data_IF_861714544559
#
_entry.id   IF_861714544559
#
_cell.length_a   1.000
_cell.length_b   1.000
_cell.length_c   1.000
_cell.angle_alpha   90.00
_cell.angle_beta   90.00
_cell.angle_gamma   90.00
#
_symmetry.space_group_name_H-M   'P 1'
#
loop_
_entity.id
_entity.type
_entity.pdbx_description
1 polymer ?
#
# COMPACT_ATOMS: atom_id res chain seq x y z
N UNK A 1 84.25 2.47 19.70
CA UNK A 1 82.60 2.31 18.97
C UNK A 1 81.49 1.86 19.40
N UNK A 2 80.62 3.47 19.56
CA UNK A 2 79.51 3.47 19.13
C UNK A 2 79.15 2.47 17.54
N UNK A 3 77.27 1.74 18.01
CA UNK A 3 76.66 2.84 17.92
C UNK A 3 75.42 2.30 18.78
N UNK A 4 74.73 3.61 19.73
CA UNK A 4 74.01 3.72 20.09
C UNK A 4 72.75 3.44 18.63
N UNK A 5 71.51 2.91 18.66
CA UNK A 5 70.70 3.32 17.50
C UNK A 5 69.41 2.37 17.76
N UNK A 6 68.33 3.54 17.95
CA UNK A 6 66.79 2.81 17.22
C UNK A 6 65.82 2.24 18.15
N UNK A 7 65.38 2.93 19.28
CA UNK A 7 63.89 2.38 19.39
C UNK A 7 63.00 2.29 17.36
N UNK A 8 62.61 1.07 17.23
CA UNK A 8 61.38 1.06 16.50
C UNK A 8 60.20 0.63 16.90
N UNK A 9 59.22 1.81 17.28
CA UNK A 9 57.87 0.97 17.57
C UNK A 9 57.40 0.37 16.40
N UNK A 10 57.74 -1.26 16.97
CA UNK A 10 56.90 -1.92 16.09
C UNK A 10 55.37 -1.52 16.33
N UNK A 11 55.09 -1.10 15.04
CA UNK A 11 53.02 -0.44 15.08
C UNK A 11 52.80 -1.91 15.32
N UNK A 12 52.11 -2.37 16.18
CA UNK A 12 50.95 -3.57 16.05
C UNK A 12 50.14 -3.10 15.72
N UNK A 13 49.68 -3.06 14.18
CA UNK A 13 48.71 -2.92 13.81
C UNK A 13 47.53 -3.70 14.30
N UNK A 14 47.23 -3.31 15.51
CA UNK A 14 45.66 -3.85 15.78
C UNK A 14 44.94 -4.24 14.66
N UNK A 15 44.55 -5.92 14.39
CA UNK A 15 43.73 -6.51 13.46
C UNK A 15 42.48 -5.69 14.08
N UNK A 16 41.68 -4.94 14.17
CA UNK A 16 40.00 -4.58 14.57
C UNK A 16 39.82 -5.74 13.99
N UNK A 17 39.59 -6.86 14.58
CA UNK A 17 38.37 -8.21 14.53
C UNK A 17 37.25 -7.10 14.85
N UNK A 18 36.80 -5.99 14.24
CA UNK A 18 35.39 -5.46 14.14
C UNK A 18 34.27 -6.22 14.31
N UNK A 19 34.51 -7.11 15.44
CA UNK A 19 32.60 -8.08 15.89
C UNK A 19 31.86 -7.47 16.72
N UNK A 20 31.69 -5.89 15.33
CA UNK A 20 30.49 -4.98 15.76
C UNK A 20 29.32 -6.16 15.98
N UNK A 21 28.59 -6.06 16.78
CA UNK A 21 27.40 -7.10 16.22
C UNK A 21 26.41 -6.48 15.28
N UNK A 22 26.35 -7.70 14.47
CA UNK A 22 25.53 -7.09 13.08
C UNK A 22 24.13 -6.71 13.40
N UNK A 23 23.60 -5.51 13.85
CA UNK A 23 22.35 -5.14 14.40
C UNK A 23 21.11 -5.60 12.86
N UNK A 24 20.16 -6.56 13.39
CA UNK A 24 19.44 -7.33 12.42
C UNK A 24 18.19 -6.20 12.30
N UNK A 25 17.53 -6.07 11.01
CA UNK A 25 16.65 -5.14 10.97
C UNK A 25 15.68 -5.80 9.71
N UNK A 26 14.66 -5.24 9.54
CA UNK A 26 13.56 -5.80 8.45
C UNK A 26 12.54 -4.52 8.37
N UNK A 27 12.70 -3.96 7.27
CA UNK A 27 11.86 -2.78 6.84
C UNK A 27 10.90 -3.39 5.59
N UNK A 28 10.25 -2.43 5.10
CA UNK A 28 8.67 -2.20 4.20
C UNK A 28 9.11 -0.51 3.94
N UNK A 29 8.84 -0.62 2.27
CA UNK A 29 9.10 0.72 2.12
C UNK A 29 7.29 1.37 1.93
N UNK A 30 6.21 0.65 2.19
CA UNK A 30 4.77 1.09 2.59
C UNK A 30 4.17 0.10 3.18
N UNK A 31 3.19 0.61 4.83
CA UNK A 31 2.86 -0.25 5.69
C UNK A 31 1.49 0.10 5.56
N UNK A 32 0.81 0.47 4.75
CA UNK A 32 -0.41 0.98 4.62
C UNK A 32 -1.17 0.71 3.03
N UNK A 33 -2.01 0.09 2.91
CA UNK A 33 -2.56 -0.32 1.16
C UNK A 33 -4.31 0.02 1.52
N UNK A 34 -4.39 0.92 0.47
CA UNK A 34 -6.02 1.09 0.35
C UNK A 34 -6.51 1.08 -1.38
N UNK A 35 -7.33 -0.13 -1.01
CA UNK A 35 -7.92 -0.87 -1.84
C UNK A 35 -9.23 -0.63 -2.53
N UNK A 36 -9.97 -0.08 -3.85
CA UNK A 36 -11.46 -0.15 -4.37
C UNK A 36 -11.89 -1.46 -3.93
N UNK A 37 -13.18 -1.17 -4.14
CA UNK A 37 -14.02 -3.08 -3.86
C UNK A 37 -13.82 -3.84 -4.72
N UNK A 38 -13.31 -3.51 -5.94
CA UNK A 38 -12.38 -4.43 -6.88
C UNK A 38 -11.55 -5.43 -6.74
N UNK A 39 -11.21 -6.53 -7.03
CA UNK A 39 -9.93 -7.42 -6.53
C UNK A 39 -8.79 -6.44 -7.13
N UNK A 40 -7.79 -5.94 -6.51
CA UNK A 40 -6.71 -5.40 -6.83
C UNK A 40 -5.04 -5.90 -6.18
N UNK A 41 -3.86 -5.75 -6.77
CA UNK A 41 -2.71 -5.64 -6.33
C UNK A 41 -1.91 -4.89 -5.65
N UNK A 42 -0.55 -4.86 -5.35
CA UNK A 42 -0.40 -3.77 -4.54
C UNK A 42 1.12 -4.40 -4.29
N UNK A 43 2.49 -3.97 -4.78
CA UNK A 43 3.83 -4.38 -4.54
C UNK A 43 4.17 -3.72 -3.14
N UNK A 44 4.78 -4.82 -2.20
CA UNK A 44 5.78 -4.32 -1.20
C UNK A 44 7.24 -4.20 -1.24
N UNK A 45 7.81 -3.21 -1.20
CA UNK A 45 9.21 -3.92 -1.44
C UNK A 45 9.92 -4.15 0.63
N UNK A 46 10.19 -5.39 0.49
CA UNK A 46 10.67 -5.84 1.79
C UNK A 46 12.43 -5.50 1.79
N UNK A 47 12.47 -4.94 2.87
CA UNK A 47 14.24 -5.12 3.22
C UNK A 47 14.77 -5.46 4.40
N UNK A 48 16.08 -6.38 4.32
CA UNK A 48 16.28 -6.85 5.51
C UNK A 48 17.47 -7.35 5.62
N UNK A 49 18.22 -7.46 6.36
CA UNK A 49 19.65 -8.34 6.33
C UNK A 49 19.81 -9.62 7.28
N UNK A 50 18.25 -10.25 7.85
CA UNK A 50 18.03 -11.13 8.07
C UNK A 50 18.41 -12.49 7.34
N UNK A 51 18.83 -13.54 7.73
CA UNK A 51 18.93 -14.87 7.10
C UNK A 51 17.48 -15.10 6.39
N UNK A 52 16.46 -14.84 7.39
CA UNK A 52 15.07 -15.74 6.70
C UNK A 52 14.20 -14.55 7.23
N UNK A 53 12.87 -14.51 6.52
CA UNK A 53 11.81 -13.51 7.13
C UNK A 53 10.09 -14.57 6.00
N UNK A 54 9.11 -14.28 6.84
CA UNK A 54 8.19 -15.00 6.63
C UNK A 54 6.69 -13.90 6.81
N UNK A 55 5.48 -14.36 5.29
CA UNK A 55 4.55 -13.41 5.59
C UNK A 55 3.14 -14.21 6.36
N UNK A 56 2.70 -13.75 6.63
CA UNK A 56 1.42 -14.26 7.04
C UNK A 56 0.44 -12.93 6.78
N UNK A 57 -1.16 -13.04 6.92
CA UNK A 57 -2.36 -12.26 7.29
C UNK A 57 -3.13 -12.89 7.88
N UNK A 58 -4.16 -12.12 8.77
CA UNK A 58 -5.02 -12.38 9.55
C UNK A 58 -5.90 -12.76 8.59
N UNK A 59 -6.45 -12.44 7.54
CA UNK A 59 -7.26 -11.96 6.78
C UNK A 59 -7.65 -13.17 5.42
N UNK A 60 -8.14 -13.90 5.25
CA UNK A 60 -8.03 -14.96 4.25
C UNK A 60 -8.49 -14.45 2.81
N UNK A 61 -8.91 -13.32 2.64
CA UNK A 61 -9.45 -12.19 1.38
C UNK A 61 -7.83 -11.71 0.62
N UNK A 62 -7.19 -11.48 1.39
CA UNK A 62 -5.72 -11.41 1.04
C UNK A 62 -4.63 -12.23 0.78
N UNK A 63 -4.12 -12.49 -0.34
CA UNK A 63 -2.92 -13.34 -0.45
C UNK A 63 -1.70 -12.95 -1.09
N UNK A 64 -0.53 -13.37 -0.94
CA UNK A 64 1.00 -12.21 -0.82
C UNK A 64 1.59 -13.54 -1.32
N UNK A 65 3.05 -13.21 -2.57
CA UNK A 65 3.84 -13.72 -3.15
C UNK A 65 5.01 -13.02 -3.33
N UNK A 66 6.23 -13.72 -2.89
CA UNK A 66 6.68 -14.54 -2.26
C UNK A 66 5.87 -14.55 -0.42
N UNK A 67 5.63 -15.92 -0.15
CA UNK A 67 5.50 -16.27 1.56
C UNK A 67 6.63 -15.63 2.32
N UNK A 68 7.56 -16.09 1.53
CA UNK A 68 9.13 -16.18 2.56
C UNK A 68 10.05 -15.81 1.66
N UNK A 69 10.87 -15.06 2.08
CA UNK A 69 12.50 -14.99 1.45
C UNK A 69 13.66 -14.80 2.79
N UNK A 70 14.56 -14.19 1.87
CA UNK A 70 16.37 -13.67 2.65
C UNK A 70 16.46 -12.59 2.66
N UNK A 71 18.09 -13.07 2.87
CA UNK A 71 18.40 -10.97 3.37
C UNK A 71 18.48 -10.50 1.50
N UNK A 72 18.54 -9.05 1.89
CA UNK A 72 18.64 -8.16 0.65
C UNK A 72 16.94 -7.15 0.69
N UNK A 73 16.86 -7.16 -0.83
CA UNK A 73 15.57 -6.66 -0.95
C UNK A 73 14.99 -7.68 -1.67
N UNK A 74 13.11 -7.52 -1.30
CA UNK A 74 12.70 -8.43 -2.25
C UNK A 74 11.21 -7.61 -2.56
N UNK A 75 10.58 -8.00 -3.73
CA UNK A 75 9.11 -7.29 -3.99
C UNK A 75 7.97 -8.87 -3.58
N UNK A 76 7.27 -8.42 -2.43
CA UNK A 76 5.92 -8.94 -2.28
C UNK A 76 4.99 -8.43 -3.06
N UNK A 77 4.19 -9.65 -3.64
CA UNK A 77 2.57 -8.94 -4.60
C UNK A 77 2.09 -8.80 -3.69
N UNK A 78 1.02 -8.26 -2.99
CA UNK A 78 -0.44 -8.38 -2.16
C UNK A 78 -1.41 -8.23 -2.75
N UNK A 79 -2.22 -9.36 -2.98
CA UNK A 79 -3.35 -9.23 -4.20
C UNK A 79 -4.54 -9.23 -2.58
N UNK A 80 -5.60 -8.74 -2.91
CA UNK A 80 -6.97 -8.91 -2.73
C UNK A 80 -8.14 -9.05 -3.69
N UNK A 81 -8.80 -10.13 -3.05
CA UNK A 81 -10.18 -10.29 -3.68
C UNK A 81 -11.25 -9.80 -3.30
N UNK A 82 -11.90 -9.14 -4.33
CA UNK A 82 -13.32 -8.42 -4.67
C UNK A 82 -13.60 -8.36 -3.09
N UNK A 83 -14.42 -7.01 -2.39
CA UNK A 83 -15.21 -6.76 -1.76
C UNK A 83 -16.61 -6.81 -2.44
N UNK A 84 -17.23 -7.59 -2.16
CA UNK A 84 -19.02 -7.82 -2.62
C UNK A 84 -20.17 -7.04 -1.53
N UNK A 85 -19.68 -6.94 -0.53
CA UNK A 85 -20.39 -6.93 0.72
C UNK A 85 -20.11 -4.93 0.53
N UNK A 86 -21.08 -4.09 1.28
CA UNK A 86 -20.96 -2.80 1.08
C UNK A 86 -20.69 -2.12 2.54
N UNK A 87 -19.80 -2.95 3.22
CA UNK A 87 -18.71 -2.73 4.49
C UNK A 87 -17.48 -2.95 3.92
N UNK A 88 -16.79 -1.52 4.46
CA UNK A 88 -15.01 -1.50 4.00
C UNK A 88 -14.45 -2.26 4.88
N UNK A 89 -13.57 -3.66 4.78
CA UNK A 89 -13.03 -4.41 5.34
C UNK A 89 -11.58 -4.43 5.75
N UNK A 90 -10.74 -4.49 6.69
CA UNK A 90 -9.70 -4.28 7.20
C UNK A 90 -9.28 -5.77 7.35
N UNK A 91 -7.77 -5.71 7.41
CA UNK A 91 -6.55 -6.48 7.51
C UNK A 91 -5.15 -6.48 7.58
N UNK A 92 -4.53 -7.24 8.25
CA UNK A 92 -3.00 -6.61 8.68
C UNK A 92 -2.12 -7.88 8.20
N UNK A 93 -1.48 -7.57 7.48
CA UNK A 93 -0.28 -8.48 6.68
C UNK A 93 1.35 -8.39 7.88
N UNK A 94 1.51 -9.16 8.07
CA UNK A 94 2.53 -9.15 8.96
C UNK A 94 3.72 -10.04 8.71
N UNK A 95 4.85 -9.22 8.22
CA UNK A 95 5.80 -9.81 7.98
C UNK A 95 6.78 -10.07 9.25
N UNK A 96 7.64 -11.11 9.48
CA UNK A 96 8.04 -11.97 10.86
C UNK A 96 9.32 -12.01 10.07
N UNK A 97 10.79 -12.35 11.35
CA UNK A 97 11.74 -13.21 11.60
C UNK A 97 12.18 -13.54 12.90
N UNK A 98 13.21 -14.13 12.97
CA UNK A 98 13.50 -14.75 14.53
C UNK A 98 14.45 -13.60 14.65
N UNK A 99 15.13 -13.09 13.66
CA UNK A 99 16.50 -12.03 14.05
C UNK A 99 15.61 -10.44 13.96
N UNK A 100 14.72 -9.89 13.95
CA UNK A 100 14.04 -8.59 13.59
C UNK A 100 13.21 -8.36 14.09
N UNK A 101 12.65 -7.48 14.54
CA UNK A 101 10.98 -6.65 15.00
C UNK A 101 10.60 -7.37 13.88
N UNK A 102 8.96 -7.82 13.92
CA UNK A 102 8.27 -7.85 13.05
C UNK A 102 7.93 -6.96 12.60
N UNK A 103 7.01 -6.37 11.11
CA UNK A 103 6.63 -5.32 10.53
C UNK A 103 4.78 -5.69 10.12
N UNK A 104 4.12 -4.60 10.37
CA UNK A 104 2.79 -4.93 9.64
C UNK A 104 2.33 -4.11 8.68
N UNK A 105 1.38 -4.55 7.89
CA UNK A 105 0.78 -3.59 6.85
C UNK A 105 -0.51 -3.56 7.07
N UNK A 106 -1.22 -2.68 6.67
CA UNK A 106 -2.45 -2.17 7.17
C UNK A 106 -2.92 -2.58 5.66
N UNK A 107 -4.64 -3.05 5.25
CA UNK A 107 -4.59 -3.14 3.60
C UNK A 107 -5.94 -2.76 4.29
N UNK A 108 -6.34 -1.93 4.04
CA UNK A 108 -8.22 -1.31 3.76
C UNK A 108 -8.57 -1.28 2.57
N UNK A 109 -9.65 -2.20 2.68
CA UNK A 109 -11.00 -2.22 1.20
C UNK A 109 -12.12 -2.02 1.25
N UNK A 110 -12.40 -1.00 0.37
CA UNK A 110 -13.59 -0.23 0.72
C UNK A 110 -14.99 -1.26 0.36
N UNK A 111 -15.78 -1.71 0.54
CA UNK A 111 -17.68 -1.91 0.19
C UNK A 111 -17.91 -1.91 -1.37
N UNK A 112 -18.44 -2.58 -2.03
CA UNK A 112 -19.44 -2.03 -3.51
C UNK A 112 -20.04 -1.50 -2.79
N UNK A 113 -20.33 -0.54 -3.36
CA UNK A 113 -21.51 0.45 -3.25
C UNK A 113 -22.54 0.02 -4.22
N UNK A 114 -23.58 -0.39 -3.96
CA UNK A 114 -24.38 -0.51 -5.08
C UNK A 114 -25.24 0.61 -6.15
N UNK A 115 -24.72 0.96 -6.93
CA UNK A 115 -24.61 2.04 -7.98
C UNK A 115 -26.09 2.02 -8.85
N UNK A 116 -27.26 0.87 -7.78
CA UNK A 116 -28.69 0.65 -9.15
C UNK A 116 -29.48 1.80 -8.86
N UNK A 117 -29.61 2.83 -8.43
CA UNK A 117 -30.90 3.68 -7.96
C UNK A 117 -30.87 5.03 -8.39
N UNK A 118 -30.34 5.35 -9.57
CA UNK A 118 -31.43 6.41 -10.15
C UNK A 118 -31.96 5.77 -11.71
N UNK A 119 -33.21 6.29 -11.77
CA UNK A 119 -33.93 6.04 -12.95
C UNK A 119 -33.44 6.73 -13.66
N UNK A 120 -33.27 6.44 -15.01
CA UNK A 120 -32.84 7.34 -16.38
C UNK A 120 -34.03 7.73 -16.81
N UNK A 121 -33.73 9.49 -15.82
CA UNK A 121 -34.30 9.99 -16.68
C UNK A 121 -34.47 10.16 -17.75
N UNK A 122 -35.05 9.97 -19.01
CA UNK A 122 -34.95 9.81 -20.61
C UNK A 122 -34.59 11.53 -20.72
N UNK A 123 -33.14 11.24 -21.09
CA UNK A 123 -31.90 12.74 -21.24
C UNK A 123 -32.17 13.09 -22.71
N UNK A 124 -33.47 12.56 -23.20
CA UNK A 124 -34.12 13.08 -24.62
C UNK A 124 -35.18 13.81 -24.30
N UNK A 125 -35.17 14.79 -24.14
CA UNK A 125 -36.22 15.74 -23.97
C UNK A 125 -37.33 15.80 -25.79
N UNK A 126 -38.40 15.43 -26.02
CA UNK A 126 -38.74 16.10 -26.88
C UNK A 126 -39.03 17.25 -27.12
N UNK A 127 -38.35 18.08 -28.33
CA UNK A 127 -38.05 19.64 -28.84
C UNK A 127 -40.00 19.90 -27.90
N UNK A 128 -40.11 20.92 -26.69
CA UNK A 128 -41.46 21.43 -27.17
C UNK A 128 -42.15 21.89 -28.40
N UNK A 129 -42.68 21.41 -29.31
CA UNK A 129 -43.46 22.30 -30.52
C UNK A 129 -44.13 23.36 -29.91
N UNK A 130 -44.03 24.10 -30.81
CA UNK A 130 -44.60 25.89 -30.45
C UNK A 130 -45.05 26.18 -30.88
N UNK A 131 -46.07 24.56 -31.74
CA UNK A 131 -47.50 24.81 -32.78
C UNK A 131 -48.46 25.58 -32.46
N UNK A 132 -48.83 26.27 -30.92
CA UNK A 132 -50.20 26.06 -29.96
C UNK A 132 -50.34 27.06 -28.95
N UNK A 133 -49.96 27.88 -28.80
CA UNK A 133 -49.73 29.02 -27.73
C UNK A 133 -49.27 30.43 -28.08
N UNK A 134 -50.05 31.32 -29.24
CA UNK A 134 -50.26 32.53 -29.31
C UNK A 134 -51.62 32.73 -28.68
N UNK A 135 -51.19 33.07 -27.32
CA UNK A 135 -52.45 33.79 -26.68
C UNK A 135 -51.78 35.35 -25.65
N UNK A 136 -52.20 36.40 -27.03
CA UNK A 136 -51.69 37.64 -26.88
C UNK A 136 -52.79 38.38 -25.78
N UNK A 137 -53.08 38.26 -24.33
CA UNK A 137 -53.81 39.31 -23.85
C UNK A 137 -53.53 40.62 -23.48
N UNK A 138 -54.63 41.16 -24.50
CA UNK A 138 -54.54 42.64 -24.84
C UNK A 138 -55.17 43.38 -23.07
N UNK A 139 -54.52 44.16 -22.69
CA UNK A 139 -54.50 44.76 -21.41
C UNK A 139 -55.11 46.07 -21.70
N UNK A 140 -56.75 45.81 -21.58
CA UNK A 140 -57.47 47.40 -21.46
C UNK A 140 -57.22 48.07 -20.31
N UNK A 141 -56.54 49.21 -20.02
CA UNK A 141 -56.52 50.01 -18.83
C UNK A 141 -56.92 51.31 -19.53
N UNK A 142 -58.04 51.54 -19.41
CA UNK A 142 -58.83 52.98 -19.00
C UNK A 142 -58.65 53.47 -18.17
N UNK A 143 -58.32 54.69 -17.95
CA UNK A 143 -59.11 55.99 -17.46
C UNK A 143 -58.15 57.36 -17.39
#
# INVERSE_FOLDING_TARGET
MSCISIWACSSDKEIKDSTDPIVKNLTVDINKIDFQNKGNSAEVIVGTNTTAWTVAADAAWLKFTPTTGVSGRTTVTITASENTTAVTRTGVVTISSSEAASVKITVSQVGAVSTGLYPSYNTNPIAADQSGMSSTAVQLAAK
#
